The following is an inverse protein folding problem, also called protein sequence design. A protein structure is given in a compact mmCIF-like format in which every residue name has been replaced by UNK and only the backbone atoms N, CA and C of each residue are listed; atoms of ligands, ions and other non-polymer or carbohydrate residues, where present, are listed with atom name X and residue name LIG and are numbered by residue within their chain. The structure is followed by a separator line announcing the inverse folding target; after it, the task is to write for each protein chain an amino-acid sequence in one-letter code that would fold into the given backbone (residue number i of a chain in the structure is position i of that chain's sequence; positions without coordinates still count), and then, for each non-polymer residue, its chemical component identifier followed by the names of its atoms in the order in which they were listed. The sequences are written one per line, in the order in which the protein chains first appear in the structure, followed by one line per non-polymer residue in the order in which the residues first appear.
data_IF_261072076924
#
_entry.id   IF_261072076924
#
_cell.length_a   1.000
_cell.length_b   1.000
_cell.length_c   1.000
_cell.angle_alpha   90.00
_cell.angle_beta   90.00
_cell.angle_gamma   90.00
#
_symmetry.space_group_name_H-M   'P 1'
#
loop_
_entity.id
_entity.type
_entity.pdbx_description
1 polymer ?
#
# COMPACT_ATOMS: atom_id res chain seq x y z
N UNK A 1 -26.32 -25.74 3.34
CA UNK A 1 -26.02 -24.67 4.43
C UNK A 1 -24.44 -24.57 4.33
N UNK A 2 -23.93 -23.44 4.09
CA UNK A 2 -22.64 -23.11 4.12
C UNK A 2 -22.40 -22.92 5.51
N UNK A 3 -20.90 -23.99 6.47
CA UNK A 3 -21.45 -23.02 7.91
C UNK A 3 -19.93 -21.69 7.51
N UNK A 4 -20.87 -20.82 7.96
CA UNK A 4 -19.44 -19.85 7.25
C UNK A 4 -18.30 -19.90 8.86
N UNK A 5 -17.85 -20.71 9.07
CA UNK A 5 -16.87 -20.37 9.60
C UNK A 5 -16.62 -18.95 10.61
N UNK A 6 -17.24 -19.20 11.98
CA UNK A 6 -16.78 -17.18 12.24
C UNK A 6 -15.45 -17.26 12.31
N UNK A 7 -15.08 -15.39 11.96
CA UNK A 7 -13.60 -14.92 12.52
C UNK A 7 -13.10 -15.02 13.69
N UNK A 8 -12.17 -16.07 14.48
CA UNK A 8 -11.77 -15.43 15.54
C UNK A 8 -10.89 -14.74 15.86
N UNK A 9 -10.74 -14.23 17.01
CA UNK A 9 -9.71 -13.10 17.01
C UNK A 9 -8.28 -13.73 17.11
N UNK A 10 -7.24 -13.04 16.50
CA UNK A 10 -6.11 -13.44 15.96
C UNK A 10 -4.78 -12.36 16.67
N UNK A 11 -3.95 -12.95 16.69
CA UNK A 11 -2.82 -11.69 16.72
C UNK A 11 -1.41 -12.05 15.71
N UNK A 12 -1.43 -11.18 14.93
CA UNK A 12 0.29 -11.23 14.44
C UNK A 12 1.15 -10.24 15.03
N UNK A 13 2.33 -10.51 14.99
CA UNK A 13 3.28 -10.09 15.31
C UNK A 13 3.46 -8.77 14.49
N UNK A 14 4.39 -8.23 15.05
CA UNK A 14 4.81 -6.64 13.90
C UNK A 14 5.21 -7.39 12.22
N UNK A 15 5.95 -8.31 12.09
CA UNK A 15 6.32 -9.01 10.85
C UNK A 15 5.57 -10.10 10.43
N UNK A 16 4.61 -10.26 11.15
CA UNK A 16 3.61 -11.70 10.82
C UNK A 16 2.60 -10.86 9.62
N UNK A 17 2.20 -11.84 8.39
CA UNK A 17 0.79 -11.11 8.25
C UNK A 17 0.20 -12.55 7.68
N UNK A 18 -0.85 -12.54 7.25
CA UNK A 18 -1.64 -13.05 6.58
C UNK A 18 -1.01 -13.91 5.28
N UNK A 19 -0.67 -12.60 4.18
CA UNK A 19 -0.07 -13.13 3.59
C UNK A 19 1.42 -11.72 3.34
N UNK A 20 2.76 -11.86 3.20
CA UNK A 20 2.88 -10.59 2.52
C UNK A 20 3.95 -10.96 1.57
N UNK A 21 4.91 -9.80 0.80
CA UNK A 21 5.13 -10.01 -0.19
C UNK A 21 5.72 -8.66 -0.85
N UNK A 22 7.14 -8.67 -1.57
CA UNK A 22 7.86 -7.93 -1.86
C UNK A 22 7.61 -7.42 -3.17
N UNK A 23 7.55 -5.75 -3.00
CA UNK A 23 6.76 -4.80 -3.90
C UNK A 23 7.52 -3.97 -4.09
N UNK A 24 8.50 -4.35 -5.75
CA UNK A 24 9.65 -3.61 -5.77
C UNK A 24 11.20 -3.88 -4.68
N UNK A 25 11.90 -2.65 -4.32
CA UNK A 25 12.28 -3.03 -2.81
C UNK A 25 11.49 -2.69 -1.35
N UNK A 26 10.32 -2.76 -1.37
CA UNK A 26 9.72 -2.46 -0.22
C UNK A 26 8.85 -3.68 0.22
N UNK A 27 7.98 -3.94 1.33
CA UNK A 27 7.28 -4.69 1.93
C UNK A 27 6.01 -4.96 2.10
N UNK A 28 5.24 -5.32 1.64
CA UNK A 28 3.84 -5.18 2.05
C UNK A 28 2.94 -6.38 2.92
N UNK A 29 2.96 -6.08 3.71
CA UNK A 29 2.69 -7.17 5.12
C UNK A 29 1.18 -7.12 5.15
N UNK A 30 -0.05 -8.34 4.75
CA UNK A 30 -1.18 -8.01 4.93
C UNK A 30 -1.73 -8.43 6.46
N UNK A 31 -2.50 -7.62 7.29
CA UNK A 31 -2.83 -7.53 8.35
C UNK A 31 -3.92 -8.23 8.84
N UNK A 32 -4.94 -7.78 7.86
CA UNK A 32 -6.47 -7.96 7.55
C UNK A 32 -6.84 -7.92 6.01
N UNK A 33 -7.86 -8.71 5.51
CA UNK A 33 -8.14 -8.75 4.18
C UNK A 33 -9.85 -8.78 3.89
N UNK A 34 -10.56 -8.96 2.75
CA UNK A 34 -11.92 -9.35 2.51
C UNK A 34 -12.44 -10.48 3.34
N UNK A 35 -11.75 -11.74 3.43
CA UNK A 35 -12.04 -12.66 4.32
C UNK A 35 -12.20 -12.23 5.67
N UNK A 36 -11.63 -11.75 6.75
CA UNK A 36 -11.29 -11.42 7.98
C UNK A 36 -12.41 -10.30 7.52
N UNK A 37 -12.92 -8.92 7.29
CA UNK A 37 -13.17 -7.94 7.43
C UNK A 37 -14.92 -7.96 6.56
N UNK A 38 -14.93 -9.09 6.18
CA UNK A 38 -16.24 -9.13 5.29
C UNK A 38 -15.80 -8.29 4.24
N UNK A 39 -15.71 -7.70 3.67
CA UNK A 39 -14.76 -6.27 2.44
C UNK A 39 -15.33 -5.27 2.96
N UNK A 40 -15.40 -5.37 4.66
CA UNK A 40 -15.46 -3.41 5.35
C UNK A 40 -14.06 -2.90 4.82
N UNK A 41 -12.91 -3.69 4.93
CA UNK A 41 -11.50 -2.75 4.91
C UNK A 41 -10.51 -3.91 4.42
N UNK A 42 -9.61 -3.60 3.85
CA UNK A 42 -8.10 -4.61 4.25
C UNK A 42 -7.02 -3.27 5.28
N UNK A 43 -5.86 -4.09 5.82
CA UNK A 43 -5.14 -3.34 6.82
C UNK A 43 -3.90 -4.00 6.21
N UNK A 44 -2.74 -3.04 5.88
CA UNK A 44 -1.24 -3.57 5.28
C UNK A 44 -0.37 -2.68 6.14
N UNK A 45 0.84 -3.39 6.72
CA UNK A 45 2.02 -2.51 7.14
C UNK A 45 3.05 -2.71 5.48
N UNK A 46 2.93 -1.13 5.13
CA UNK A 46 4.13 -0.80 4.14
C UNK A 46 5.39 -0.59 5.07
N UNK A 47 6.09 -1.62 4.56
CA UNK A 47 8.17 -1.23 4.93
C UNK A 47 8.47 -1.13 3.86
N UNK A 48 9.01 0.37 3.80
CA UNK A 48 9.70 0.87 2.28
C UNK A 48 11.02 1.91 2.58
N UNK A 49 11.96 1.65 1.86
CA UNK A 49 13.14 2.10 1.49
C UNK A 49 13.26 3.61 0.76
N UNK A 50 13.75 4.58 1.31
CA UNK A 50 13.65 6.04 1.06
C UNK A 50 13.77 5.80 -0.29
N UNK A 51 12.60 6.58 -1.30
CA UNK A 51 12.42 7.01 -2.76
C UNK A 51 11.47 6.10 -3.16
N UNK A 52 10.86 4.84 -2.37
CA UNK A 52 9.87 4.66 -2.68
C UNK A 52 8.61 5.19 -2.59
N UNK A 53 7.89 5.11 -3.72
CA UNK A 53 6.43 5.15 -3.24
C UNK A 53 5.42 5.20 -4.70
N UNK A 54 4.62 5.22 -4.66
CA UNK A 54 2.97 4.94 -5.87
C UNK A 54 3.30 5.87 -6.85
N UNK A 55 3.24 5.23 -8.40
CA UNK A 55 2.35 6.23 -9.30
C UNK A 55 1.45 7.12 -8.60
N UNK A 56 1.20 8.31 -9.28
CA UNK A 56 0.28 8.94 -9.13
C UNK A 56 -1.24 8.49 -10.06
N UNK A 57 -1.95 8.28 -9.08
CA UNK A 57 -2.88 7.87 -9.01
C UNK A 57 -4.75 8.06 -8.37
N UNK A 58 -5.67 7.42 -9.07
CA UNK A 58 -7.02 7.67 -8.09
C UNK A 58 -7.67 6.13 -7.72
N UNK A 59 -8.09 6.05 -6.75
CA UNK A 59 -9.14 5.01 -6.14
C UNK A 59 -10.33 5.50 -6.12
N UNK A 60 -11.18 4.68 -7.24
CA UNK A 60 -12.51 5.52 -7.49
C UNK A 60 -13.81 4.57 -6.49
N UNK A 61 -12.89 3.34 -5.71
CA UNK A 61 -13.79 2.47 -4.80
C UNK A 61 -14.03 2.98 -3.59
N UNK A 62 -12.54 3.33 -3.04
CA UNK A 62 -11.92 3.02 -2.06
C UNK A 62 -11.34 4.70 -0.90
N UNK A 63 -11.38 4.33 -0.07
CA UNK A 63 -11.33 5.60 1.08
C UNK A 63 -9.55 5.25 1.53
N UNK A 64 -8.61 5.81 1.71
CA UNK A 64 -7.45 4.97 1.97
C UNK A 64 -6.48 6.09 3.16
N UNK A 65 -6.16 5.15 4.10
CA UNK A 65 -5.38 6.04 5.27
C UNK A 65 -4.51 5.73 5.68
N UNK A 66 -3.12 6.72 6.25
CA UNK A 66 -1.99 6.69 6.91
C UNK A 66 -1.32 7.20 8.09
N UNK A 67 -1.52 5.99 8.57
CA UNK A 67 -0.77 6.08 9.78
C UNK A 67 0.76 5.89 9.82
N UNK A 68 2.09 6.72 10.15
CA UNK A 68 3.34 6.73 9.60
C UNK A 68 3.59 6.00 11.28
N UNK A 69 4.32 4.45 11.39
CA UNK A 69 4.95 3.97 12.64
C UNK A 69 6.11 4.19 12.45
N UNK A 70 6.89 4.57 11.88
CA UNK A 70 8.23 4.75 11.41
C UNK A 70 8.76 5.70 10.30
N UNK A 71 9.57 6.48 10.73
CA UNK A 71 10.24 7.07 9.23
C UNK A 71 9.29 8.82 9.05
N UNK A 72 9.59 8.89 7.76
CA UNK A 72 9.17 10.12 7.29
C UNK A 72 8.57 10.16 5.45
N UNK A 73 7.63 10.02 5.54
CA UNK A 73 6.77 10.01 3.72
C UNK A 73 6.09 11.63 3.43
N UNK A 74 5.51 11.40 2.80
CA UNK A 74 5.01 12.81 1.92
C UNK A 74 3.72 12.18 1.14
N UNK A 75 2.64 12.44 1.56
CA UNK A 75 1.64 12.60 0.13
C UNK A 75 1.73 13.78 -0.59
N UNK A 76 1.24 13.64 -1.68
CA UNK A 76 1.19 14.65 -2.91
C UNK A 76 -0.29 14.39 -3.17
N UNK A 77 -1.37 15.59 -3.10
CA UNK A 77 -2.85 14.85 -3.41
C UNK A 77 -2.99 16.39 -3.79
N UNK A 78 -3.38 16.37 -5.37
CA UNK A 78 -4.16 17.85 -6.24
C UNK A 78 -2.74 18.58 -6.15
N UNK A 79 -2.90 19.43 -5.58
CA UNK A 79 -1.81 20.73 -5.66
C UNK A 79 -0.97 21.25 -4.05
N UNK A 80 -1.95 19.77 -3.46
CA UNK A 80 -1.20 20.20 -2.04
C UNK A 80 0.17 19.45 -1.82
N UNK A 81 1.24 19.34 -0.73
CA UNK A 81 1.81 18.16 -0.23
C UNK A 81 1.80 18.72 1.15
N UNK A 82 1.42 17.15 1.85
CA UNK A 82 1.42 16.80 2.96
C UNK A 82 2.89 15.96 3.73
N UNK A 83 3.51 16.53 4.69
CA UNK A 83 4.45 15.97 4.85
C UNK A 83 4.54 15.34 6.77
N UNK A 84 4.59 14.27 6.42
CA UNK A 84 4.07 13.04 7.50
C UNK A 84 5.32 12.20 8.16
N UNK A 85 5.07 12.66 9.31
CA UNK A 85 6.46 11.77 10.08
C UNK A 85 5.68 10.73 11.39
N UNK A 86 6.59 9.81 12.20
CA UNK A 86 6.03 8.99 12.84
C UNK A 86 4.90 9.37 13.86
N UNK A 87 3.72 9.24 13.92
CA UNK A 87 2.25 9.57 15.09
C UNK A 87 1.67 9.79 13.85
N UNK A 88 2.09 10.42 12.85
CA UNK A 88 0.62 11.22 11.91
C UNK A 88 0.02 10.32 11.22
N UNK A 89 -1.51 11.17 11.03
CA UNK A 89 -2.30 10.03 10.38
C UNK A 89 -2.61 11.53 9.15
N UNK A 90 -3.03 10.35 8.18
CA UNK A 90 -3.66 11.55 7.31
C UNK A 90 -4.70 10.50 6.44
N UNK A 91 -5.82 11.11 5.73
CA UNK A 91 -6.76 10.11 5.16
C UNK A 91 -6.83 10.96 4.02
N UNK A 92 -7.12 10.13 2.67
CA UNK A 92 -7.31 10.38 1.31
C UNK A 92 -8.46 9.67 1.28
N UNK A 93 -9.43 10.86 0.73
CA UNK A 93 -11.01 10.07 0.23
C UNK A 93 -11.13 9.56 -1.00
N UNK A 94 -11.88 8.65 -1.18
CA UNK A 94 -11.88 8.15 -2.66
C UNK A 94 -12.07 9.29 -3.95
N UNK A 95 -11.62 9.02 -5.11
CA UNK A 95 -11.83 10.21 -6.33
C UNK A 95 -10.71 11.43 -6.08
N UNK A 96 -10.16 11.30 -4.70
CA UNK A 96 -8.66 12.29 -4.87
C UNK A 96 -7.79 12.03 -5.61
N UNK A 97 -7.00 12.50 -6.30
CA UNK A 97 -5.60 12.12 -7.29
C UNK A 97 -4.08 12.21 -5.77
N UNK A 98 -3.88 11.38 -5.54
CA UNK A 98 -2.56 11.15 -4.89
C UNK A 98 -1.85 10.70 -4.85
N UNK A 99 -0.27 10.53 -4.69
CA UNK A 99 0.64 9.59 -4.61
C UNK A 99 1.21 9.72 -3.37
N UNK A 100 2.18 8.78 -2.54
CA UNK A 100 3.63 9.00 -1.35
C UNK A 100 4.80 8.42 -1.95
N UNK A 101 5.33 9.33 -1.54
CA UNK A 101 6.95 9.29 -1.46
C UNK A 101 7.48 8.94 -0.02
N UNK A 102 8.47 7.88 0.05
CA UNK A 102 9.20 7.92 1.27
C UNK A 102 10.62 8.73 1.19
N UNK A 103 11.02 9.69 1.95
CA UNK A 103 11.78 10.51 2.45
C UNK A 103 12.85 10.29 3.25
N UNK A 104 12.44 9.70 4.39
CA UNK A 104 13.78 8.89 5.25
C UNK A 104 14.29 7.59 4.52
N UNK A 105 15.52 7.68 5.45
CA UNK A 105 15.67 6.15 5.08
C UNK A 105 15.46 4.52 4.64
N UNK A 106 14.30 4.88 5.66
CA UNK A 106 13.17 3.45 5.86
C UNK A 106 11.92 4.17 6.20
N UNK A 107 10.98 3.86 6.12
CA UNK A 107 9.38 4.66 6.56
C UNK A 107 8.57 2.94 6.55
N UNK A 108 7.82 2.91 7.86
CA UNK A 108 6.77 1.94 7.65
C UNK A 108 5.50 2.69 8.29
N UNK A 109 4.49 2.45 7.19
CA UNK A 109 3.04 2.53 7.26
C UNK A 109 2.46 1.80 7.86
N UNK A 110 0.93 1.79 8.42
CA UNK A 110 -0.04 1.45 8.63
C UNK A 110 -0.79 1.52 7.32
N UNK A 111 -1.37 0.83 6.76
CA UNK A 111 -2.66 1.64 5.56
C UNK A 111 -3.51 0.64 5.43
N UNK A 112 -4.65 1.27 5.60
CA UNK A 112 -6.13 1.04 5.60
C UNK A 112 -6.50 1.43 4.61
N UNK A 113 -7.35 0.12 3.43
CA UNK A 113 -8.42 0.44 2.47
C UNK A 113 -9.67 -0.10 2.52
N UNK A 114 -10.54 0.82 2.30
CA UNK A 114 -11.88 0.64 2.80
C UNK A 114 -12.94 1.21 1.54
N UNK A 115 -13.73 -0.24 0.99
CA UNK A 115 -13.87 -1.25 1.12
C UNK A 115 -12.55 -1.88 0.67
N UNK A 116 -12.07 -3.49 1.34
CA UNK A 116 -10.90 -3.81 0.93
C UNK A 116 -11.26 -4.55 -0.99
N UNK A 117 -9.90 -5.00 -1.15
CA UNK A 117 -10.21 -5.18 -2.17
C UNK A 117 -8.59 -5.10 -3.27
N UNK A 118 -8.39 -3.83 -3.01
CA UNK A 118 -7.24 -3.20 -3.68
C UNK A 118 -6.18 -3.81 -3.04
N UNK A 119 -5.95 -4.50 -2.27
CA UNK A 119 -4.53 -4.99 -1.65
C UNK A 119 -4.55 -6.69 -2.28
N UNK A 120 -5.22 -6.92 -3.17
CA UNK A 120 -4.85 -8.44 -3.91
C UNK A 120 -4.32 -8.52 -5.25
N UNK A 121 -3.80 -6.91 -5.37
CA UNK A 121 -2.52 -6.12 -6.36
C UNK A 121 -1.41 -6.96 -5.61
N UNK A 122 -1.23 -6.54 -4.56
CA UNK A 122 0.43 -6.82 -4.13
C UNK A 122 0.44 -7.77 -3.71
N UNK A 123 -0.32 -8.68 -3.10
CA UNK A 123 -0.49 -10.46 -3.45
C UNK A 123 -0.40 -10.78 -4.88
N UNK A 124 -0.88 -10.29 -5.49
CA UNK A 124 -1.26 -11.25 -6.43
C UNK A 124 0.32 -11.06 -7.70
N UNK A 125 0.99 -9.92 -7.23
CA UNK A 125 1.94 -8.96 -8.25
C UNK A 125 3.37 -9.39 -7.66
N UNK A 126 3.12 -8.80 -6.45
CA UNK A 126 4.17 -9.06 -5.44
C UNK A 126 5.05 -10.42 -5.73
N UNK A 127 6.50 -10.40 -5.12
CA UNK A 127 7.45 -11.57 -5.16
C UNK A 127 6.99 -11.69 -3.64
N UNK A 128 6.90 -13.42 -3.32
CA UNK A 128 6.47 -14.45 -1.79
C UNK A 128 7.95 -13.75 -1.48
N UNK A 129 7.38 -13.38 -0.30
CA UNK A 129 8.69 -13.13 1.06
C UNK A 129 9.35 -14.57 1.27
N UNK A 130 10.49 -14.95 0.59
CA UNK A 130 10.92 -16.53 1.30
C UNK A 130 12.85 -16.08 1.91
N UNK A 131 12.32 -14.78 2.55
CA UNK A 131 13.92 -13.89 2.88
C UNK A 131 13.87 -12.69 3.82
N UNK A 132 14.94 -12.14 4.47
CA UNK A 132 15.04 -10.83 5.05
C UNK A 132 15.58 -9.96 3.49
N UNK A 133 15.85 -10.25 2.76
CA UNK A 133 16.32 -9.31 1.75
C UNK A 133 15.03 -8.91 0.46
N UNK A 134 14.77 -8.30 -0.18
CA UNK A 134 13.99 -8.56 -1.55
C UNK A 134 14.64 -9.06 -2.67
N UNK A 135 14.23 -9.56 -3.80
CA UNK A 135 15.12 -10.16 -4.26
C UNK A 135 15.69 -8.84 -5.45
N UNK A 136 16.34 -9.76 -6.03
CA UNK A 136 17.56 -8.75 -6.97
C UNK A 136 16.92 -8.91 -8.28
N UNK A 137 16.15 -9.36 -8.51
CA UNK A 137 15.42 -8.99 -9.54
C UNK A 137 13.77 -8.79 -9.71
N UNK A 138 13.30 -8.18 -8.51
CA UNK A 138 11.87 -7.90 -8.87
C UNK A 138 11.07 -6.72 -10.05
N UNK A 139 10.51 -8.08 -11.14
CA UNK A 139 10.58 -7.17 -12.65
C UNK A 139 8.58 -7.06 -11.90
N UNK A 140 8.88 -5.67 -12.14
CA UNK A 140 7.61 -4.82 -12.07
C UNK A 140 7.13 -5.16 -13.69
N UNK A 141 5.71 -5.55 -13.80
CA UNK A 141 5.15 -5.53 -15.27
C UNK A 141 5.14 -3.77 -16.02
N UNK A 142 5.67 -4.21 -17.17
CA UNK A 142 5.53 -2.81 -17.44
C UNK A 142 4.39 -1.53 -17.54
N UNK A 143 4.36 -0.66 -17.46
CA UNK A 143 3.89 0.66 -17.53
C UNK A 143 2.41 0.28 -18.33
N UNK A 144 2.07 0.03 -19.29
CA UNK A 144 1.00 -0.42 -19.79
C UNK A 144 0.26 -1.42 -19.11
N UNK A 145 1.15 -2.12 -18.83
CA UNK A 145 0.37 -3.66 -18.16
C UNK A 145 -0.30 -3.12 -16.32
N UNK A 146 0.70 -2.55 -15.92
CA UNK A 146 -0.03 -1.85 -14.84
C UNK A 146 -0.89 -1.40 -14.51
N UNK A 147 -1.35 -0.09 -15.55
CA UNK A 147 -2.38 0.77 -15.48
C UNK A 147 -3.25 -0.41 -16.04
N UNK A 148 -3.28 -1.29 -17.06
CA UNK A 148 -4.61 -2.33 -17.27
C UNK A 148 -4.77 -3.27 -15.70
N UNK A 149 -3.71 -4.10 -15.00
CA UNK A 149 -3.91 -4.20 -13.71
C UNK A 149 -4.77 -3.45 -12.81
N UNK A 150 -4.17 -2.22 -12.40
CA UNK A 150 -4.63 -1.69 -11.66
C UNK A 150 -6.28 -0.85 -11.84
N UNK A 151 -6.57 -1.21 -12.89
CA UNK A 151 -8.11 -0.16 -13.39
C UNK A 151 -9.01 -1.69 -13.14
N UNK A 152 -8.59 -3.08 -12.65
CA UNK A 152 -9.38 -3.94 -12.82
C UNK A 152 -9.50 -3.75 -10.85
N UNK A 153 -8.92 -3.50 -10.23
CA UNK A 153 -9.84 -3.45 -9.15
C UNK A 153 -9.95 -0.89 -8.53
N UNK A 154 -10.52 -1.02 -9.65
CA UNK A 154 -10.93 0.55 -9.69
C UNK A 154 -9.99 1.68 -9.05
N UNK A 155 -8.22 0.87 -9.68
CA UNK A 155 -7.49 2.04 -9.50
C UNK A 155 -6.77 2.91 -10.81
N UNK A 156 -7.24 4.14 -11.07
CA UNK A 156 -6.68 4.80 -11.99
C UNK A 156 -5.43 5.20 -11.87
N UNK A 157 -4.08 5.27 -12.77
CA UNK A 157 -2.70 5.76 -13.07
C UNK A 157 -2.94 6.67 -13.64
N UNK A 158 -2.55 7.89 -13.34
CA UNK A 158 -1.99 9.07 -14.05
C UNK A 158 -0.84 9.80 -14.45
N UNK A 159 -0.24 9.14 -14.03
CA UNK A 159 1.14 9.46 -13.85
C UNK A 159 2.33 8.75 -12.66
N UNK A 160 3.82 8.49 -13.89
CA UNK A 160 4.51 8.57 -12.91
C UNK A 160 5.02 8.59 -11.44
N UNK A 161 5.29 8.05 -10.46
CA UNK A 161 5.68 7.97 -8.88
C UNK A 161 6.37 9.32 -9.14
N UNK A 162 6.23 10.46 -7.58
CA UNK A 162 6.71 11.47 -7.53
C UNK A 162 8.74 10.45 -7.36
N UNK A 163 9.34 11.71 -7.26
CA UNK A 163 10.59 11.74 -7.09
C UNK A 163 11.57 12.10 -5.77
N UNK A 164 12.73 12.59 -4.79
CA UNK A 164 13.05 12.70 -4.11
C UNK A 164 13.12 14.49 -4.72
N UNK A 165 13.73 14.98 -5.99
CA UNK A 165 13.37 15.84 -6.30
C UNK A 165 12.65 16.53 -6.41
N UNK A 166 11.22 16.01 -6.44
CA UNK A 166 9.79 17.12 -5.98
C UNK A 166 9.87 17.36 -5.06
N UNK A 167 10.69 17.17 -3.47
CA UNK A 167 10.69 17.88 -2.36
C UNK A 167 11.69 19.20 -1.97
N UNK A 168 12.28 19.58 -3.33
CA UNK A 168 12.56 20.59 -3.54
C UNK A 168 12.35 21.95 -3.77
#
# INVERSE_FOLDING_TARGET
MSTETAIKPYLLSSDEGLADAWWKSGRVIIKAGPAETGNAFSQLVMDEPRGSGTPIHIHHNEDETFYILEGQVTIFSDDERIDLEAGDYCFVPRGAVHAYLVRSERARMLVTISPSGTEQLFVSLGVPVTGPEPPTEAVMPPMPELVRLFAQYGTEILGPPPSLDDLS
#
